data_IF_785393149858
#
_entry.id   IF_785393149858
#
_cell.length_a   1.000
_cell.length_b   1.000
_cell.length_c   1.000
_cell.angle_alpha   90.00
_cell.angle_beta   90.00
_cell.angle_gamma   90.00
#
_symmetry.space_group_name_H-M   'P 1'
#
loop_
_entity.id
_entity.type
_entity.pdbx_description
1 polymer ?
#
# COMPACT_ATOMS: atom_id res chain seq x y z
N UNK A 1 16.65 -44.24 -54.10
CA UNK A 1 17.62 -44.44 -53.24
C UNK A 1 17.90 -42.91 -52.76
N UNK A 2 17.21 -42.93 -51.41
CA UNK A 2 17.98 -42.95 -50.34
C UNK A 2 19.79 -42.13 -50.54
N UNK A 3 20.15 -40.91 -49.29
CA UNK A 3 19.33 -41.21 -47.96
C UNK A 3 20.57 -39.92 -47.62
N UNK A 4 20.55 -39.21 -46.52
CA UNK A 4 20.90 -38.45 -45.44
C UNK A 4 21.42 -37.20 -45.66
N UNK A 5 19.90 -36.22 -45.01
CA UNK A 5 20.47 -35.09 -44.45
C UNK A 5 20.27 -35.23 -42.93
N UNK A 6 21.38 -34.49 -42.48
CA UNK A 6 21.75 -33.95 -41.13
C UNK A 6 22.04 -32.47 -41.29
N UNK A 7 20.97 -31.98 -40.68
CA UNK A 7 21.18 -30.42 -40.47
C UNK A 7 20.65 -30.06 -38.71
N UNK A 8 21.70 -30.00 -38.20
CA UNK A 8 21.70 -29.68 -36.79
C UNK A 8 20.61 -28.32 -36.56
N UNK A 9 19.49 -28.43 -36.12
CA UNK A 9 19.03 -27.57 -35.13
C UNK A 9 19.28 -27.56 -33.80
N UNK A 10 19.95 -26.44 -33.47
CA UNK A 10 19.69 -25.33 -32.35
C UNK A 10 19.23 -25.30 -32.08
N UNK A 11 17.94 -25.75 -30.85
CA UNK A 11 16.71 -25.73 -29.97
C UNK A 11 17.08 -24.17 -28.91
N UNK A 12 17.42 -23.18 -29.83
CA UNK A 12 17.44 -21.71 -29.12
C UNK A 12 16.03 -21.47 -28.07
N UNK A 13 16.01 -22.17 -26.69
CA UNK A 13 14.39 -21.89 -25.91
C UNK A 13 14.93 -21.46 -24.88
N UNK A 14 15.21 -19.73 -24.54
CA UNK A 14 14.57 -19.03 -23.35
C UNK A 14 14.68 -17.67 -23.76
N UNK A 15 14.06 -16.70 -24.40
CA UNK A 15 13.77 -15.83 -24.73
C UNK A 15 12.63 -14.69 -24.88
N UNK A 16 11.38 -15.14 -24.00
CA UNK A 16 10.05 -15.01 -24.01
C UNK A 16 10.30 -13.17 -23.98
N UNK A 17 10.23 -12.12 -25.07
CA UNK A 17 10.15 -11.45 -25.00
C UNK A 17 8.39 -11.44 -24.58
N UNK A 18 8.67 -10.39 -23.71
CA UNK A 18 7.41 -9.91 -22.79
C UNK A 18 6.69 -8.81 -23.98
N UNK A 19 5.56 -9.25 -24.58
CA UNK A 19 4.53 -8.75 -25.30
C UNK A 19 3.76 -7.47 -24.21
N UNK A 20 4.40 -6.21 -24.89
CA UNK A 20 3.77 -4.82 -24.32
C UNK A 20 2.37 -5.09 -24.21
N UNK A 21 1.81 -4.55 -23.34
CA UNK A 21 -0.03 -4.66 -22.66
C UNK A 21 -0.01 -4.04 -24.27
N UNK A 22 -0.91 -4.11 -25.10
CA UNK A 22 -1.53 -4.12 -26.08
C UNK A 22 -2.68 -2.83 -25.47
N UNK A 23 -2.52 -1.78 -26.24
CA UNK A 23 -3.66 -0.43 -25.76
C UNK A 23 -3.10 0.58 -25.28
N UNK A 24 -1.86 0.65 -24.86
CA UNK A 24 -1.20 1.98 -23.78
C UNK A 24 -0.74 3.30 -24.82
N UNK A 25 -1.86 3.97 -24.74
CA UNK A 25 -1.65 5.63 -25.88
C UNK A 25 -0.38 6.44 -24.51
N UNK A 26 0.33 6.96 -25.34
CA UNK A 26 1.35 7.57 -24.89
C UNK A 26 0.92 9.23 -24.66
N UNK A 27 1.45 9.67 -23.38
CA UNK A 27 1.01 10.88 -23.32
C UNK A 27 2.25 12.07 -23.93
N UNK A 28 1.13 12.62 -24.92
CA UNK A 28 1.92 13.62 -25.40
C UNK A 28 2.30 14.50 -24.70
N UNK A 29 3.33 15.90 -25.30
CA UNK A 29 3.87 16.88 -24.74
C UNK A 29 2.46 17.93 -23.95
N UNK A 30 1.62 17.91 -25.25
CA UNK A 30 1.12 18.93 -24.82
C UNK A 30 -0.21 18.41 -23.95
N UNK A 31 -0.30 17.10 -23.97
CA UNK A 31 -1.18 16.42 -22.67
C UNK A 31 -0.60 16.63 -21.30
N UNK A 32 0.57 16.40 -21.57
CA UNK A 32 0.92 16.96 -19.96
C UNK A 32 1.06 18.13 -19.50
N UNK A 33 0.89 19.41 -20.41
CA UNK A 33 0.84 20.81 -20.29
C UNK A 33 -0.24 21.34 -20.17
N UNK A 34 -1.46 20.49 -20.58
CA UNK A 34 -2.97 20.88 -20.77
C UNK A 34 -2.90 20.37 -18.91
N UNK A 35 -2.62 19.05 -18.50
CA UNK A 35 -2.87 18.90 -17.12
C UNK A 35 -2.61 19.58 -16.34
N UNK A 36 -0.83 19.69 -16.38
CA UNK A 36 -0.68 21.00 -15.39
C UNK A 36 -1.48 22.56 -15.36
N UNK A 37 -1.86 22.97 -16.31
CA UNK A 37 -2.57 23.96 -15.94
C UNK A 37 -4.18 23.88 -15.90
N UNK A 38 -4.80 22.73 -16.18
CA UNK A 38 -5.71 22.61 -15.64
C UNK A 38 -5.90 22.13 -14.17
N UNK A 39 -4.68 21.81 -13.57
CA UNK A 39 -4.22 21.56 -11.57
C UNK A 39 -4.00 22.61 -11.55
N UNK A 40 -3.28 23.96 -11.85
CA UNK A 40 -3.55 25.24 -11.75
C UNK A 40 -4.59 25.79 -11.23
N UNK A 41 -5.06 25.79 -12.40
CA UNK A 41 -6.13 26.29 -12.29
C UNK A 41 -7.25 25.73 -11.08
N UNK A 42 -7.74 24.51 -11.30
CA UNK A 42 -8.34 23.92 -10.14
C UNK A 42 -7.48 24.57 -8.63
N UNK A 43 -6.38 24.38 -8.37
CA UNK A 43 -5.77 24.87 -7.38
C UNK A 43 -6.07 26.49 -7.04
N UNK A 44 -5.97 27.01 -8.10
CA UNK A 44 -5.98 28.31 -7.69
C UNK A 44 -7.80 28.84 -6.88
N UNK A 45 -8.74 28.11 -8.14
CA UNK A 45 -9.95 28.39 -7.52
C UNK A 45 -10.55 27.38 -6.28
N UNK A 46 -10.17 26.34 -5.86
CA UNK A 46 -10.59 25.90 -4.88
C UNK A 46 -9.86 26.32 -3.66
N UNK A 47 -8.87 26.81 -3.92
CA UNK A 47 -7.82 26.92 -3.21
C UNK A 47 -8.38 28.35 -2.41
N UNK A 48 -8.71 29.38 -3.78
CA UNK A 48 -8.91 30.50 -3.60
C UNK A 48 -10.68 30.64 -2.74
N UNK A 49 -11.50 30.01 -3.23
CA UNK A 49 -12.78 29.48 -2.50
C UNK A 49 -12.82 29.46 -1.25
N UNK A 50 -11.77 28.89 -0.64
CA UNK A 50 -12.17 28.23 0.80
C UNK A 50 -11.85 29.46 1.66
N UNK A 51 -10.51 29.63 1.37
CA UNK A 51 -9.65 31.45 1.98
C UNK A 51 -11.25 32.20 2.02
N UNK A 52 -11.76 32.79 1.02
CA UNK A 52 -12.39 33.45 0.63
C UNK A 52 -13.80 33.23 1.92
N UNK A 53 -14.08 32.03 1.86
CA UNK A 53 -15.42 31.04 2.89
C UNK A 53 -14.47 31.47 4.53
N UNK A 54 -13.57 31.07 4.61
CA UNK A 54 -13.24 31.13 5.90
C UNK A 54 -12.87 32.83 6.64
N UNK A 55 -12.40 33.56 5.63
CA UNK A 55 -11.93 34.94 5.66
C UNK A 55 -13.44 35.83 6.30
N UNK A 56 -14.65 35.12 5.71
CA UNK A 56 -16.40 35.36 6.03
C UNK A 56 -16.18 34.54 7.55
N UNK A 57 -16.33 33.94 7.88
CA UNK A 57 -16.71 33.28 9.54
C UNK A 57 -15.79 34.65 10.91
N UNK A 58 -17.12 34.52 11.76
CA UNK A 58 -16.83 35.78 12.69
C UNK A 58 -15.71 35.28 13.32
N UNK A 59 -15.04 33.76 13.76
CA UNK A 59 -14.17 34.04 14.45
C UNK A 59 -13.47 32.62 14.21
N UNK A 60 -11.92 32.52 13.62
CA UNK A 60 -11.20 31.25 12.79
C UNK A 60 -10.69 30.30 14.33
N UNK A 61 -10.42 29.27 14.41
CA UNK A 61 -9.38 28.82 15.75
C UNK A 61 -8.09 28.68 15.41
N UNK A 62 -7.39 28.81 16.26
CA UNK A 62 -5.95 28.28 16.11
C UNK A 62 -5.66 27.21 16.83
N UNK A 63 -5.29 26.56 16.36
CA UNK A 63 -4.36 25.30 17.45
C UNK A 63 -3.12 24.58 17.21
N UNK A 64 -2.29 25.15 18.27
CA UNK A 64 -0.93 24.40 18.42
C UNK A 64 -0.42 23.94 19.63
N UNK A 65 0.32 23.11 19.60
CA UNK A 65 0.50 22.56 20.61
C UNK A 65 1.67 23.45 21.45
N UNK A 66 1.38 23.41 22.88
CA UNK A 66 2.43 24.07 23.53
C UNK A 66 3.83 24.02 23.66
N UNK A 67 4.66 23.12 22.82
CA UNK A 67 6.08 22.95 22.50
C UNK A 67 6.40 23.57 21.47
N UNK A 68 5.54 23.99 20.45
CA UNK A 68 5.81 24.44 19.26
C UNK A 68 6.50 25.53 19.01
N UNK A 69 6.39 26.65 20.53
CA UNK A 69 7.46 27.41 20.74
C UNK A 69 8.70 27.26 20.88
N UNK A 70 9.29 26.18 20.88
CA UNK A 70 10.48 25.99 21.05
C UNK A 70 11.12 25.84 20.04
N UNK A 71 10.59 25.48 18.96
CA UNK A 71 10.95 25.33 16.95
C UNK A 71 11.13 27.00 16.59
N UNK A 72 12.77 26.89 16.43
CA UNK A 72 13.04 28.39 15.83
C UNK A 72 12.60 28.76 14.85
N UNK A 73 12.56 29.89 14.26
CA UNK A 73 12.37 30.52 12.97
C UNK A 73 13.10 30.75 11.76
N UNK A 74 13.54 29.54 10.99
CA UNK A 74 14.74 29.80 10.23
C UNK A 74 14.30 30.50 9.11
N UNK A 75 14.82 31.41 8.14
CA UNK A 75 14.32 32.32 7.48
C UNK A 75 14.44 31.55 6.11
N UNK A 76 15.77 31.00 5.87
CA UNK A 76 16.33 30.49 4.71
C UNK A 76 15.73 29.45 4.19
N UNK A 77 15.18 28.13 5.30
CA UNK A 77 14.49 27.64 4.92
C UNK A 77 12.89 27.18 3.77
N UNK A 78 12.62 28.44 3.95
CA UNK A 78 11.95 28.90 2.82
C UNK A 78 12.44 28.80 1.43
N UNK A 79 13.21 28.38 1.08
CA UNK A 79 14.12 27.91 -0.08
C UNK A 79 13.26 26.22 -0.40
N UNK A 80 13.75 25.47 0.38
CA UNK A 80 13.37 24.50 0.33
C UNK A 80 11.45 24.01 0.18
N UNK A 81 11.62 24.87 1.13
CA UNK A 81 9.46 25.06 1.38
C UNK A 81 9.22 25.28 -0.34
N UNK A 82 9.71 26.43 -0.73
CA UNK A 82 8.62 27.03 -2.01
C UNK A 82 9.40 25.49 -3.45
N UNK A 83 10.65 24.97 -3.28
CA UNK A 83 10.51 24.17 -3.95
C UNK A 83 9.62 23.03 -4.47
N UNK A 84 8.96 22.98 -3.66
CA UNK A 84 7.70 21.77 -3.92
C UNK A 84 6.86 22.25 -5.17
N UNK A 85 6.84 23.90 -5.28
CA UNK A 85 6.05 23.80 -6.67
C UNK A 85 6.41 24.02 -7.74
N UNK A 86 8.39 23.92 -7.87
CA UNK A 86 8.92 23.66 -9.22
C UNK A 86 8.45 21.69 -9.08
N UNK A 87 8.59 21.50 -7.96
CA UNK A 87 8.63 19.92 -7.79
C UNK A 87 7.61 19.09 -8.61
N UNK A 88 6.17 20.17 -8.23
CA UNK A 88 4.72 19.86 -8.45
C UNK A 88 4.82 20.06 -10.12
N UNK A 89 5.59 20.70 -10.82
CA UNK A 89 5.45 21.23 -12.09
C UNK A 89 6.26 20.05 -13.06
N UNK A 90 7.18 20.09 -12.26
CA UNK A 90 7.75 19.04 -12.77
C UNK A 90 7.72 17.71 -13.05
N UNK A 91 6.94 17.00 -11.96
CA UNK A 91 6.23 15.93 -11.70
C UNK A 91 5.23 15.21 -13.26
N UNK A 92 4.39 16.40 -13.64
CA UNK A 92 4.05 16.16 -15.03
C UNK A 92 4.74 15.14 -16.06
N UNK A 93 5.91 15.87 -16.14
CA UNK A 93 6.69 15.15 -17.35
C UNK A 93 7.18 14.04 -17.29
N UNK A 94 7.49 13.29 -16.35
CA UNK A 94 8.05 11.70 -15.91
C UNK A 94 6.96 11.02 -16.44
N UNK A 95 5.96 10.99 -16.87
CA UNK A 95 5.14 10.26 -17.65
C UNK A 95 5.00 10.01 -19.02
N UNK A 96 5.02 8.76 -19.45
CA UNK A 96 5.53 8.84 -20.73
C UNK A 96 3.96 8.02 -21.00
N UNK A 97 3.27 7.18 -20.40
CA UNK A 97 1.62 6.52 -20.40
C UNK A 97 0.77 7.57 -19.93
N UNK A 98 -0.34 7.58 -21.03
CA UNK A 98 -1.73 8.32 -20.46
C UNK A 98 -2.50 7.62 -18.91
N UNK A 99 -2.32 6.42 -18.74
CA UNK A 99 -3.17 6.42 -17.65
C UNK A 99 -2.03 6.79 -16.34
N UNK A 100 -0.62 6.44 -16.33
CA UNK A 100 0.42 6.92 -15.40
C UNK A 100 0.34 8.52 -15.27
N UNK A 101 0.38 9.12 -16.03
CA UNK A 101 -0.26 10.76 -15.81
C UNK A 101 -1.38 11.04 -15.20
N UNK A 102 -2.16 10.20 -16.23
CA UNK A 102 -4.02 10.36 -15.29
C UNK A 102 -4.17 10.13 -13.65
N UNK A 103 -3.36 8.96 -13.54
CA UNK A 103 -3.25 8.25 -11.95
C UNK A 103 -2.25 9.07 -11.18
N UNK A 104 -1.61 10.27 -11.76
CA UNK A 104 -0.50 11.10 -11.50
C UNK A 104 -1.60 12.28 -11.05
N UNK A 105 -2.28 12.79 -12.00
CA UNK A 105 -3.71 13.74 -11.72
C UNK A 105 -4.10 13.43 -10.68
N UNK A 106 -4.98 12.19 -10.39
CA UNK A 106 -5.68 11.30 -9.26
C UNK A 106 -5.68 11.91 -7.94
N UNK A 107 -3.92 11.42 -7.94
CA UNK A 107 -3.19 11.67 -6.40
C UNK A 107 -3.25 13.07 -6.41
N UNK A 108 -2.72 14.11 -6.69
CA UNK A 108 -2.48 15.27 -6.14
C UNK A 108 -4.31 16.03 -6.56
N UNK A 109 -4.96 15.84 -7.54
CA UNK A 109 -6.79 16.04 -7.12
C UNK A 109 -7.02 15.55 -5.91
N UNK A 110 -6.97 13.99 -5.44
CA UNK A 110 -7.33 14.00 -4.23
C UNK A 110 -6.71 14.39 -2.76
N UNK A 111 -5.16 14.86 -3.01
CA UNK A 111 -4.94 15.38 -2.26
C UNK A 111 -5.38 16.77 -2.09
N UNK A 112 -5.47 17.89 -3.33
CA UNK A 112 -6.28 19.07 -3.19
C UNK A 112 -7.52 18.76 -2.55
N UNK A 113 -8.45 17.76 -2.91
CA UNK A 113 -10.02 17.58 -2.80
C UNK A 113 -10.52 17.56 -0.86
N UNK A 114 -9.44 16.33 -0.60
CA UNK A 114 -9.58 16.34 0.49
C UNK A 114 -9.12 17.10 1.63
N UNK A 115 -8.33 18.09 1.38
CA UNK A 115 -7.48 19.26 2.04
C UNK A 115 -8.68 20.33 1.86
N UNK A 116 -8.93 20.73 1.02
CA UNK A 116 -9.94 21.78 0.54
C UNK A 116 -11.32 21.60 1.69
N UNK A 117 -12.16 20.38 1.30
CA UNK A 117 -12.76 19.82 1.97
C UNK A 117 -12.39 20.14 3.39
N UNK A 118 -11.96 19.84 3.86
CA UNK A 118 -11.10 20.08 5.67
C UNK A 118 -10.85 21.63 5.61
N UNK A 119 -10.49 22.27 4.97
CA UNK A 119 -10.77 23.67 5.19
C UNK A 119 -11.89 24.33 5.56
N UNK A 120 -12.26 24.08 4.31
CA UNK A 120 -13.94 24.49 4.46
C UNK A 120 -15.06 23.47 5.64
N UNK A 121 -14.77 22.71 6.07
CA UNK A 121 -15.52 22.15 7.02
C UNK A 121 -14.70 22.58 8.53
N UNK A 122 -13.69 22.66 8.90
CA UNK A 122 -12.96 23.04 10.06
C UNK A 122 -11.49 24.19 9.72
N UNK A 123 -12.06 25.24 9.38
CA UNK A 123 -10.82 26.43 8.75
C UNK A 123 -10.22 26.71 10.21
N UNK A 124 -8.95 26.81 10.39
CA UNK A 124 -8.00 26.75 11.22
C UNK A 124 -6.66 27.77 10.86
N UNK A 125 -6.42 29.28 11.51
CA UNK A 125 -5.42 30.61 11.22
C UNK A 125 -4.06 29.92 11.66
N UNK A 126 -3.16 30.84 11.61
CA UNK A 126 -2.11 30.83 11.78
C UNK A 126 -1.85 31.48 13.53
N UNK A 127 -1.08 30.27 14.09
CA UNK A 127 -1.02 30.38 15.81
C UNK A 127 0.14 31.77 15.52
N UNK A 128 1.43 31.81 14.86
CA UNK A 128 2.43 32.36 15.56
C UNK A 128 2.59 33.56 14.32
N UNK A 129 2.88 34.69 15.01
CA UNK A 129 3.53 35.95 14.26
C UNK A 129 4.99 35.80 13.36
N UNK A 130 4.85 35.80 12.35
CA UNK A 130 6.25 35.66 11.67
C UNK A 130 7.20 36.60 11.52
N UNK A 131 8.23 36.76 11.90
CA UNK A 131 9.37 37.34 12.49
C UNK A 131 9.50 38.23 10.56
N UNK A 132 9.91 39.52 11.19
CA UNK A 132 9.87 40.27 9.85
C UNK A 132 11.35 39.59 8.97
N UNK A 133 11.39 39.23 8.16
CA UNK A 133 13.10 38.96 7.34
C UNK A 133 13.24 39.17 6.26
N UNK A 134 14.71 40.15 6.33
CA UNK A 134 14.97 41.21 5.42
C UNK A 134 15.99 40.42 4.48
N UNK A 135 15.82 40.68 3.25
CA UNK A 135 16.76 40.13 2.11
C UNK A 135 16.06 38.97 1.29
N UNK A 136 16.79 38.09 0.44
CA UNK A 136 15.89 37.12 -0.22
C UNK A 136 14.82 36.54 0.44
N UNK A 137 15.03 35.54 1.50
CA UNK A 137 13.92 35.22 2.21
C UNK A 137 12.76 36.04 2.28
N UNK A 138 13.01 37.20 2.85
CA UNK A 138 11.73 38.25 2.74
C UNK A 138 11.10 38.51 1.58
N UNK A 139 11.65 38.51 0.57
CA UNK A 139 10.89 38.41 -0.69
C UNK A 139 10.02 37.42 -0.97
N UNK A 140 10.78 36.12 -1.07
CA UNK A 140 10.34 34.86 -1.29
C UNK A 140 8.76 34.87 -0.16
N UNK A 141 8.95 35.24 1.45
CA UNK A 141 7.80 35.30 1.98
C UNK A 141 6.72 36.29 1.69
N UNK A 142 7.81 37.35 1.06
CA UNK A 142 6.24 38.30 0.22
C UNK A 142 5.39 37.78 -0.45
N UNK A 143 5.70 37.60 -1.46
CA UNK A 143 5.41 36.57 -2.80
C UNK A 143 4.77 35.76 -1.96
N UNK A 144 4.79 34.97 -1.16
CA UNK A 144 4.10 33.86 -0.99
C UNK A 144 2.79 34.25 -0.11
N UNK A 145 2.74 35.11 0.64
CA UNK A 145 1.82 36.29 1.24
C UNK A 145 0.60 36.73 0.37
N UNK A 146 0.99 36.89 -1.12
CA UNK A 146 0.30 37.11 -2.44
C UNK A 146 -0.67 35.73 -2.95
N UNK A 147 -0.50 34.30 -2.63
CA UNK A 147 -0.90 33.35 -2.69
C UNK A 147 -1.53 32.57 -1.40
N UNK A 148 -0.98 32.72 -0.43
CA UNK A 148 -0.69 31.70 0.91
C UNK A 148 -1.81 32.50 2.10
N UNK A 149 -2.92 32.30 2.02
CA UNK A 149 -4.04 33.25 2.96
C UNK A 149 -3.84 32.14 4.00
N UNK A 150 -4.29 33.01 5.58
CA UNK A 150 -3.89 32.64 6.66
C UNK A 150 -4.61 31.33 7.17
N UNK A 151 -5.73 30.54 6.26
CA UNK A 151 -6.82 29.83 7.11
C UNK A 151 -7.09 28.37 6.52
N UNK A 152 -5.73 27.70 5.85
CA UNK A 152 -5.32 26.60 5.51
C UNK A 152 -4.33 25.51 5.83
N UNK A 153 -4.65 25.29 7.17
CA UNK A 153 -3.74 24.49 8.33
C UNK A 153 -4.06 22.93 8.25
N UNK A 154 -5.19 22.31 8.32
CA UNK A 154 -5.11 20.95 8.77
C UNK A 154 -6.33 20.54 7.94
N UNK A 155 -5.54 19.40 6.96
CA UNK A 155 -4.81 18.64 6.58
C UNK A 155 -3.64 19.77 6.37
N UNK A 156 -2.61 19.75 6.10
CA UNK A 156 -1.22 20.15 5.23
C UNK A 156 -1.22 19.88 3.95
N UNK A 157 -2.13 20.44 2.84
CA UNK A 157 -1.60 20.32 1.29
C UNK A 157 -0.40 20.02 0.84
N UNK A 158 0.59 21.26 1.61
CA UNK A 158 2.25 21.20 1.14
C UNK A 158 2.68 19.50 1.50
N UNK A 159 2.23 18.97 3.09
CA UNK A 159 2.90 18.06 2.96
C UNK A 159 2.29 16.76 2.66
N UNK A 160 0.67 16.44 2.35
CA UNK A 160 0.22 15.75 1.37
C UNK A 160 0.73 15.72 0.16
N UNK A 161 0.70 17.06 -0.85
CA UNK A 161 1.86 16.68 -2.19
C UNK A 161 3.28 16.08 -1.93
N UNK A 162 4.01 16.54 -1.06
CA UNK A 162 5.24 16.47 -0.40
C UNK A 162 4.98 14.84 -0.53
N UNK A 163 4.52 14.06 0.46
CA UNK A 163 4.42 12.85 0.46
C UNK A 163 4.24 12.06 -1.32
N UNK A 164 3.29 12.67 -1.83
CA UNK A 164 2.93 11.79 -3.40
C UNK A 164 4.22 12.10 -4.76
N UNK A 165 5.07 13.56 -4.15
CA UNK A 165 6.12 13.74 -4.92
C UNK A 165 7.20 13.17 -4.49
N UNK A 166 7.47 13.01 -3.19
CA UNK A 166 8.41 12.14 -3.04
C UNK A 166 8.60 10.60 -3.14
N UNK A 167 7.23 9.68 -3.03
CA UNK A 167 7.44 8.59 -3.92
C UNK A 167 7.59 8.46 -5.74
N UNK A 168 6.71 9.79 -6.39
CA UNK A 168 7.08 9.93 -7.63
C UNK A 168 8.56 9.96 -8.15
N UNK A 169 9.05 11.02 -7.46
CA UNK A 169 10.76 10.94 -7.61
C UNK A 169 11.30 10.02 -7.62
N UNK A 170 11.03 9.21 -6.31
CA UNK A 170 11.94 8.34 -5.51
C UNK A 170 11.83 6.89 -6.71
N UNK A 171 10.91 7.08 -7.29
CA UNK A 171 10.40 6.04 -8.48
C UNK A 171 11.26 5.96 -9.24
N UNK A 172 11.36 7.42 -10.22
CA UNK A 172 12.34 7.71 -11.31
C UNK A 172 13.97 7.93 -11.00
N UNK A 173 14.36 8.67 -10.11
CA UNK A 173 15.62 8.61 -9.96
C UNK A 173 16.42 7.04 -9.54
N UNK A 174 17.10 7.27 -10.14
CA UNK A 174 18.30 6.07 -10.08
C UNK A 174 19.71 6.21 -9.45
N UNK A 175 20.14 5.17 -9.03
CA UNK A 175 21.37 5.65 -8.39
C UNK A 175 21.62 5.74 -6.35
N UNK A 176 22.42 5.13 -5.88
CA UNK A 176 22.57 5.41 -4.05
C UNK A 176 22.21 6.85 -3.56
N UNK A 177 23.47 7.26 -4.42
CA UNK A 177 23.87 9.51 -4.04
C UNK A 177 22.66 10.09 -4.26
N UNK A 178 22.00 9.71 -5.40
CA UNK A 178 20.77 10.67 -5.89
C UNK A 178 19.61 10.48 -5.13
N UNK A 179 19.37 9.48 -4.71
CA UNK A 179 18.51 9.06 -4.20
C UNK A 179 18.48 9.40 -2.58
N UNK A 180 19.88 9.19 -2.01
CA UNK A 180 20.27 10.27 -0.56
C UNK A 180 19.76 11.61 -0.71
N UNK A 181 20.22 12.28 -1.58
CA UNK A 181 20.10 13.50 -2.16
C UNK A 181 18.51 13.62 -1.99
N UNK A 182 18.03 13.05 -2.50
CA UNK A 182 16.03 13.32 -2.81
C UNK A 182 15.86 13.05 -1.57
N UNK A 183 15.96 12.01 -0.81
CA UNK A 183 15.38 11.88 0.21
C UNK A 183 16.05 13.13 1.58
N UNK A 184 17.08 13.49 1.64
CA UNK A 184 17.38 14.54 2.66
C UNK A 184 16.84 16.00 1.87
N UNK A 185 16.72 16.28 0.52
CA UNK A 185 15.56 17.35 -0.02
C UNK A 185 14.03 17.30 0.54
N UNK A 186 13.74 15.75 0.43
CA UNK A 186 12.28 16.17 1.13
C UNK A 186 11.95 16.60 1.91
N UNK A 187 12.98 15.37 3.15
CA UNK A 187 13.05 15.71 4.51
C UNK A 187 12.98 17.62 4.91
N UNK A 188 14.39 18.24 4.25
CA UNK A 188 14.13 19.10 4.42
C UNK A 188 12.72 20.29 4.18
N UNK A 189 12.00 20.04 3.03
CA UNK A 189 10.80 20.36 2.85
C UNK A 189 9.78 19.75 3.87
N UNK A 190 9.94 19.05 4.38
CA UNK A 190 9.09 18.28 5.39
C UNK A 190 9.34 19.53 6.95
N UNK A 191 10.30 19.76 6.71
CA UNK A 191 11.19 20.20 7.93
C UNK A 191 10.37 21.68 7.85
N UNK A 192 10.60 22.13 6.93
CA UNK A 192 10.52 23.65 6.40
C UNK A 192 9.16 24.32 6.71
N UNK A 193 8.16 23.43 6.72
CA UNK A 193 6.85 23.99 6.97
C UNK A 193 6.60 24.16 8.58
N UNK A 194 7.34 23.53 8.79
CA UNK A 194 7.33 24.14 10.93
C UNK A 194 8.43 24.86 11.07
N UNK A 195 9.65 25.27 10.98
CA UNK A 195 10.60 26.20 10.81
C UNK A 195 9.91 27.49 9.72
N UNK A 196 9.57 27.60 8.86
CA UNK A 196 8.77 29.10 8.12
C UNK A 196 7.76 29.30 8.74
N UNK A 197 7.16 28.38 10.24
CA UNK A 197 5.99 29.05 10.66
C UNK A 197 4.36 28.80 9.89
N UNK A 198 4.56 28.30 8.96
CA UNK A 198 3.40 27.82 7.62
C UNK A 198 2.79 26.85 8.42
N UNK A 199 2.79 25.97 9.09
CA UNK A 199 2.53 24.56 9.32
C UNK A 199 2.31 25.00 11.11
N UNK A 200 1.69 24.12 11.94
CA UNK A 200 1.36 23.46 12.98
C UNK A 200 1.78 21.79 13.12
N UNK A 201 2.58 21.44 14.33
CA UNK A 201 2.73 20.57 14.30
C UNK A 201 1.55 18.98 13.47
N UNK A 202 0.33 19.13 13.95
CA UNK A 202 -0.88 18.58 13.69
C UNK A 202 -1.04 18.38 11.92
N UNK A 203 -0.32 19.36 11.43
CA UNK A 203 -1.01 19.65 9.77
C UNK A 203 0.10 18.42 9.29
N UNK A 204 1.48 18.32 10.10
CA UNK A 204 2.25 17.11 8.76
C UNK A 204 1.45 16.02 8.96
N UNK A 205 1.34 14.81 10.13
CA UNK A 205 1.02 14.27 9.86
C UNK A 205 -0.68 13.74 9.11
N UNK A 206 -1.31 14.95 9.70
CA UNK A 206 -2.77 15.06 8.68
C UNK A 206 -2.46 15.38 7.19
N UNK A 207 -1.54 16.17 6.95
CA UNK A 207 -1.37 16.39 5.31
C UNK A 207 -0.84 14.45 4.92
N UNK A 208 0.52 13.81 5.95
CA UNK A 208 0.95 13.05 5.11
C UNK A 208 0.01 11.88 5.23
N UNK A 209 -1.24 11.72 6.06
CA UNK A 209 -2.21 10.97 5.86
C UNK A 209 -2.93 10.89 4.19
N UNK A 210 -3.09 12.01 3.90
CA UNK A 210 -3.51 12.46 3.11
C UNK A 210 -2.77 11.75 1.62
N UNK A 211 -1.77 12.36 1.68
CA UNK A 211 -0.48 12.09 0.77
C UNK A 211 -0.71 10.65 0.63
N UNK A 212 -0.72 9.58 1.76
CA UNK A 212 -0.89 8.31 1.99
C UNK A 212 -1.80 7.85 1.23
N UNK A 213 -2.57 8.28 1.59
CA UNK A 213 -4.40 7.79 1.04
C UNK A 213 -4.35 7.79 -0.47
N UNK A 214 -3.60 8.82 -0.94
CA UNK A 214 -3.89 9.26 -2.68
C UNK A 214 -2.72 8.07 -2.78
N UNK A 215 -1.69 7.70 -2.78
CA UNK A 215 -0.67 6.72 -2.77
C UNK A 215 -1.62 5.17 -2.74
N UNK A 216 -2.30 5.16 -1.72
CA UNK A 216 -3.19 3.85 -1.28
C UNK A 216 -4.23 3.72 -3.06
N UNK A 217 -5.42 5.07 -3.00
CA UNK A 217 -6.39 4.67 -3.80
C UNK A 217 -5.90 4.37 -5.48
N UNK A 218 -4.34 5.06 -5.98
CA UNK A 218 -4.04 5.15 -7.10
C UNK A 218 -2.23 5.12 -7.23
N UNK A 219 -2.19 3.75 -7.20
CA UNK A 219 -0.71 3.15 -6.17
C UNK A 219 0.03 3.62 -7.68
N UNK A 220 1.37 3.08 -7.80
CA UNK A 220 2.31 3.41 -9.06
C UNK A 220 2.63 2.30 -9.18
N UNK A 221 2.08 1.95 -10.83
CA UNK A 221 2.05 0.73 -11.45
C UNK A 221 3.88 0.14 -11.55
N UNK A 222 4.42 -0.86 -11.74
CA UNK A 222 5.22 -1.57 -12.13
C UNK A 222 6.09 -0.83 -13.38
N UNK A 223 7.23 -0.59 -13.91
CA UNK A 223 7.48 -0.82 -15.50
C UNK A 223 6.78 -1.93 -16.23
N UNK A 224 6.12 -2.90 -16.21
CA UNK A 224 5.71 -3.69 -16.89
C UNK A 224 4.36 -2.91 -17.18
N UNK A 225 4.05 -1.77 -16.88
CA UNK A 225 2.42 -0.93 -16.59
C UNK A 225 1.62 -1.91 -15.74
N UNK A 226 1.42 -2.94 -14.71
CA UNK A 226 0.81 -3.81 -14.30
C UNK A 226 0.56 -3.04 -12.99
N UNK A 227 -1.07 -2.66 -12.55
CA UNK A 227 -1.11 -2.37 -11.05
C UNK A 227 -1.19 -3.30 -10.20
N UNK A 228 -0.62 -3.25 -9.15
CA UNK A 228 -1.37 -4.60 -8.12
C UNK A 228 -2.21 -4.78 -8.06
N UNK A 229 -2.92 -3.87 -8.48
CA UNK A 229 -4.68 -4.20 -8.10
C UNK A 229 -4.83 -5.11 -9.44
N UNK A 230 -4.83 -5.55 -10.27
CA UNK A 230 -5.47 -6.06 -11.12
C UNK A 230 -6.71 -7.01 -11.23
N UNK A 231 -6.36 -8.02 -9.77
CA UNK A 231 -7.90 -9.16 -9.51
C UNK A 231 -8.68 -8.73 -8.74
N UNK A 232 -9.55 -7.87 -9.11
CA UNK A 232 -10.34 -7.47 -8.20
C UNK A 232 -11.81 -8.63 -8.12
N UNK A 233 -12.06 -9.45 -6.97
CA UNK A 233 -12.67 -10.29 -7.11
C UNK A 233 -14.22 -10.30 -5.75
N UNK A 234 -14.86 -9.46 -5.84
CA UNK A 234 -15.94 -8.58 -5.05
C UNK A 234 -17.05 -10.33 -4.92
N UNK A 235 -16.63 -10.74 -3.39
CA UNK A 235 -17.82 -11.51 -3.04
C UNK A 235 -18.61 -10.98 -1.79
N UNK A 236 -19.78 -11.68 -1.55
CA UNK A 236 -20.85 -11.22 -0.29
C UNK A 236 -19.83 -11.11 0.90
N UNK A 237 -19.21 -12.69 1.36
CA UNK A 237 -17.86 -12.60 2.33
C UNK A 237 -17.39 -11.37 2.63
N UNK A 238 -16.32 -10.69 1.17
CA UNK A 238 -15.94 -9.89 1.67
C UNK A 238 -16.22 -8.29 1.52
N UNK A 239 -17.62 -8.37 1.35
CA UNK A 239 -18.39 -7.07 1.32
C UNK A 239 -18.79 -7.07 3.18
N UNK A 240 -19.29 -8.01 3.52
CA UNK A 240 -19.63 -8.14 4.91
C UNK A 240 -18.62 -7.85 5.70
N UNK A 241 -17.25 -8.17 5.56
CA UNK A 241 -16.57 -7.87 6.51
C UNK A 241 -15.96 -6.32 6.17
N UNK A 242 -16.14 -5.88 4.49
CA UNK A 242 -16.14 -4.56 4.64
C UNK A 242 -16.78 -3.80 5.40
N UNK A 243 -17.98 -4.50 5.44
CA UNK A 243 -18.68 -3.59 6.77
C UNK A 243 -18.48 -3.61 8.24
N UNK A 244 -18.19 -4.61 8.54
CA UNK A 244 -17.81 -4.87 9.59
C UNK A 244 -16.39 -3.45 10.18
N UNK A 245 -15.45 -3.75 8.96
CA UNK A 245 -13.99 -2.52 8.87
C UNK A 245 -14.42 -1.64 8.83
N UNK A 246 -15.48 -0.83 8.35
CA UNK A 246 -15.69 0.57 7.73
C UNK A 246 -16.91 1.00 9.37
N UNK A 247 -17.66 -0.14 9.56
CA UNK A 247 -17.90 -0.07 11.10
C UNK A 247 -16.77 0.67 12.27
N UNK A 248 -15.99 -0.43 11.98
CA UNK A 248 -15.56 0.03 13.05
C UNK A 248 -14.10 0.93 12.89
N UNK A 249 -13.52 1.37 11.86
CA UNK A 249 -13.09 2.20 11.35
C UNK A 249 -13.95 3.93 11.70
N UNK A 250 -15.59 3.80 11.16
CA UNK A 250 -16.62 4.76 11.62
C UNK A 250 -16.34 5.13 13.52
N UNK A 251 -16.48 4.16 14.33
CA UNK A 251 -16.48 4.02 15.69
C UNK A 251 -15.12 4.45 16.08
N UNK A 252 -13.67 4.38 15.87
CA UNK A 252 -12.48 4.67 16.04
C UNK A 252 -12.49 6.74 15.75
N UNK A 253 -12.90 6.55 14.42
CA UNK A 253 -13.13 8.27 14.38
C UNK A 253 -13.99 8.87 14.84
N UNK A 254 -15.13 8.15 15.23
CA UNK A 254 -15.62 9.18 16.11
C UNK A 254 -15.55 9.34 17.99
N UNK A 255 -14.67 8.25 18.39
CA UNK A 255 -14.11 8.73 19.37
C UNK A 255 -12.83 9.25 19.55
N UNK A 256 -12.06 9.36 17.74
CA UNK A 256 -11.23 10.44 17.99
C UNK A 256 -11.80 11.55 17.86
N UNK A 257 -12.58 12.20 17.42
CA UNK A 257 -13.28 13.48 17.24
C UNK A 257 -13.66 13.89 19.12
N UNK A 258 -14.12 13.32 19.59
CA UNK A 258 -14.71 13.15 20.76
C UNK A 258 -13.43 13.37 21.80
N UNK A 259 -11.99 12.57 21.56
CA UNK A 259 -11.03 13.36 22.51
C UNK A 259 -10.05 14.04 21.89
N UNK A 260 -10.19 15.14 20.56
CA UNK A 260 -9.68 16.03 19.74
C UNK A 260 -9.68 17.46 21.50
N UNK A 261 -10.31 17.57 21.97
CA UNK A 261 -10.18 18.43 23.08
C UNK A 261 -9.67 17.89 24.13
N UNK A 262 -9.19 16.74 24.38
CA UNK A 262 -8.66 16.45 26.33
C UNK A 262 -7.13 15.83 25.47
N UNK A 263 -7.28 14.97 24.34
CA UNK A 263 -6.03 14.24 24.19
C UNK A 263 -5.45 14.41 22.12
N UNK A 264 -5.16 15.65 22.19
CA UNK A 264 -5.30 15.73 20.68
C UNK A 264 -4.54 14.67 19.76
N UNK A 265 -3.17 14.49 20.64
CA UNK A 265 -2.12 13.28 19.90
C UNK A 265 -2.66 12.31 20.17
N UNK A 266 -4.00 11.45 21.16
CA UNK A 266 -4.55 10.50 20.99
C UNK A 266 -5.24 10.30 19.82
N UNK A 267 -5.93 11.54 19.44
CA UNK A 267 -7.46 11.18 18.61
C UNK A 267 -6.52 11.60 17.36
N UNK A 268 -5.24 11.94 17.17
CA UNK A 268 -4.61 11.80 15.85
C UNK A 268 -4.32 10.36 15.25
N UNK A 269 -3.24 9.71 16.58
CA UNK A 269 -3.11 8.18 16.50
C UNK A 269 -4.60 7.70 16.00
N UNK A 270 -5.70 7.63 16.98
CA UNK A 270 -6.78 7.00 16.98
C UNK A 270 -7.44 7.39 15.21
N UNK A 271 -7.21 8.72 14.92
CA UNK A 271 -8.05 8.99 13.71
C UNK A 271 -6.70 8.15 12.37
N UNK A 272 -5.58 7.85 12.66
CA UNK A 272 -4.67 7.39 11.65
C UNK A 272 -5.17 5.83 11.42
N UNK A 273 -5.62 5.50 12.89
CA UNK A 273 -6.21 3.66 12.75
C UNK A 273 -7.42 3.66 12.22
N UNK A 274 -8.27 4.50 12.38
CA UNK A 274 -9.86 4.83 11.47
C UNK A 274 -9.36 4.64 10.02
N UNK A 275 -8.61 5.40 9.54
CA UNK A 275 -7.98 5.67 7.92
C UNK A 275 -7.60 4.22 7.76
N UNK A 276 -6.47 3.64 8.45
CA UNK A 276 -5.90 2.54 8.22
C UNK A 276 -7.06 1.07 7.98
N UNK A 277 -7.96 1.77 8.84
CA UNK A 277 -8.90 0.31 9.16
C UNK A 277 -10.45 0.28 7.59
N UNK A 278 -10.08 1.74 7.38
CA UNK A 278 -10.96 2.07 6.06
C UNK A 278 -10.98 1.78 4.84
N UNK A 279 -9.16 2.04 4.62
CA UNK A 279 -8.39 1.31 3.72
C UNK A 279 -8.60 -0.04 3.87
N UNK A 280 -8.04 -0.61 4.71
CA UNK A 280 -8.65 -2.19 4.98
C UNK A 280 -10.48 -2.84 4.33
N UNK A 281 -11.47 -2.06 4.79
CA UNK A 281 -12.74 -2.14 4.23
C UNK A 281 -12.40 -1.65 3.04
N UNK A 282 -11.95 -0.89 1.93
CA UNK A 282 -11.52 -0.54 0.93
C UNK A 282 -11.53 -1.57 0.17
N UNK A 283 -10.01 -2.77 0.78
CA UNK A 283 -9.61 -3.09 -0.17
C UNK A 283 -10.84 -5.01 -0.10
N UNK A 284 -11.57 -4.83 1.21
CA UNK A 284 -12.27 -6.11 1.13
C UNK A 284 -13.53 -5.65 0.48
N UNK A 285 -13.65 -4.51 0.31
CA UNK A 285 -15.35 -4.29 -0.84
C UNK A 285 -14.92 -4.50 -2.26
N UNK A 286 -13.52 -4.23 -2.51
CA UNK A 286 -12.88 -4.69 -4.21
C UNK A 286 -12.84 -6.07 -3.94
N UNK A 287 -12.56 -6.93 -2.94
CA UNK A 287 -12.03 -8.12 -3.32
C UNK A 287 -10.78 -8.03 -3.71
N UNK A 288 -9.66 -7.03 -3.50
CA UNK A 288 -8.17 -7.35 -4.30
C UNK A 288 -7.88 -6.93 -3.01
N UNK A 289 -7.11 -7.91 -3.15
CA UNK A 289 -5.74 -8.66 -2.37
C UNK A 289 -4.46 -7.65 -2.60
N UNK A 290 -4.44 -7.30 -4.04
CA UNK A 290 -3.78 -6.10 -4.35
C UNK A 290 -3.54 -4.65 -3.76
N UNK A 291 -4.51 -4.05 -3.37
CA UNK A 291 -4.73 -3.39 -2.65
C UNK A 291 -3.65 -2.67 -1.69
N UNK A 292 -3.11 -3.85 -0.76
CA UNK A 292 -1.81 -3.44 0.22
C UNK A 292 -0.67 -3.33 -0.34
N UNK A 293 -0.66 -3.38 -1.83
CA UNK A 293 0.76 -3.20 -2.72
C UNK A 293 1.96 -3.78 -2.34
N UNK A 294 1.59 -5.10 -1.68
CA UNK A 294 2.60 -6.08 -1.15
C UNK A 294 3.39 -6.67 -2.63
N UNK A 295 4.19 -6.03 -3.01
CA UNK A 295 5.33 -6.68 -3.78
C UNK A 295 6.22 -8.10 -3.37
N UNK A 296 6.40 -8.60 -4.56
CA UNK A 296 7.00 -9.93 -4.66
C UNK A 296 7.86 -10.07 -3.47
N UNK A 297 8.90 -9.17 -2.85
CA UNK A 297 9.38 -9.76 -1.90
C UNK A 297 9.01 -9.65 -0.88
N UNK A 298 7.75 -9.23 -0.67
CA UNK A 298 6.76 -9.24 0.47
C UNK A 298 6.75 -7.91 1.17
N UNK A 299 7.46 -6.91 0.65
CA UNK A 299 7.46 -5.42 1.24
C UNK A 299 6.20 -4.95 0.87
N UNK A 300 6.20 -3.71 1.44
CA UNK A 300 5.62 -2.62 1.27
C UNK A 300 5.40 -1.46 1.01
N UNK A 301 5.29 -0.35 0.00
CA UNK A 301 5.70 0.48 -0.34
C UNK A 301 5.94 1.50 1.12
N UNK A 302 7.20 2.32 1.20
CA UNK A 302 7.39 2.81 2.62
C UNK A 302 6.02 3.56 3.17
N UNK A 303 5.55 4.21 2.09
CA UNK A 303 3.90 5.34 2.67
C UNK A 303 2.76 4.55 2.69
N UNK A 304 3.01 3.30 2.28
CA UNK A 304 2.13 2.18 2.15
C UNK A 304 1.57 1.23 3.48
N UNK A 305 2.92 1.40 3.88
CA UNK A 305 3.83 0.56 5.23
C UNK A 305 3.16 1.58 6.36
N UNK A 306 3.68 2.82 6.13
CA UNK A 306 3.00 3.56 7.51
C UNK A 306 1.78 3.99 7.67
N UNK A 307 0.71 4.01 6.35
CA UNK A 307 -0.73 4.47 6.35
C UNK A 307 -0.89 3.44 7.19
N UNK A 308 -1.22 1.63 6.62
CA UNK A 308 -1.12 0.84 7.12
C UNK A 308 -0.97 -0.03 8.07
N UNK A 309 0.22 1.14 8.92
CA UNK A 309 1.58 0.48 9.95
C UNK A 309 0.42 0.00 11.57
N UNK A 310 -0.91 0.99 11.54
CA UNK A 310 -1.89 0.38 12.75
C UNK A 310 -2.28 -1.08 12.71
N UNK A 311 -3.06 -0.96 11.28
CA UNK A 311 -3.77 -2.41 11.20
C UNK A 311 -2.61 -3.73 10.85
N UNK A 312 -1.26 -3.55 10.38
CA UNK A 312 -0.41 -4.69 10.58
C UNK A 312 0.08 -4.99 11.86
N UNK A 313 0.46 -3.90 12.60
CA UNK A 313 0.67 -4.17 13.85
C UNK A 313 -0.26 -4.85 14.54
N UNK A 314 -1.33 -4.58 14.53
CA UNK A 314 -2.61 -5.47 14.71
C UNK A 314 -2.69 -6.48 14.30
N UNK A 315 -2.00 -6.98 13.17
CA UNK A 315 -2.42 -8.33 12.28
C UNK A 315 -1.28 -8.91 13.26
N UNK A 316 0.11 -8.33 13.24
CA UNK A 316 0.65 -9.03 14.11
C UNK A 316 0.28 -9.65 15.87
N UNK A 317 0.24 -8.62 16.30
CA UNK A 317 -0.48 -9.02 17.21
C UNK A 317 -1.08 -10.26 17.84
N UNK A 318 -2.27 -10.15 16.84
CA UNK A 318 -3.18 -10.83 16.61
C UNK A 318 -2.90 -11.86 16.29
N UNK A 319 -2.01 -12.36 15.30
CA UNK A 319 -1.59 -13.50 14.80
C UNK A 319 -0.64 -14.22 15.99
N UNK A 320 0.18 -13.75 17.07
CA UNK A 320 0.96 -14.29 17.80
C UNK A 320 0.26 -14.38 19.14
N UNK A 321 -0.92 -13.59 19.45
CA UNK A 321 -2.04 -14.26 20.76
C UNK A 321 -2.82 -15.05 20.37
N UNK A 322 -3.70 -15.55 19.38
CA UNK A 322 -3.67 -16.32 19.05
C UNK A 322 -3.31 -18.10 18.58
N UNK A 323 -1.69 -17.89 17.98
CA UNK A 323 -0.66 -18.97 18.01
C UNK A 323 -0.50 -19.36 19.36
N UNK A 324 -0.09 -18.79 20.50
CA UNK A 324 0.56 -18.47 21.47
C UNK A 324 0.83 -20.33 22.03
N UNK A 325 -0.42 -21.09 22.24
CA UNK A 325 -0.60 -22.36 22.70
C UNK A 325 -0.02 -23.46 21.65
N UNK A 326 -0.48 -22.98 20.14
CA UNK A 326 0.26 -23.58 18.93
C UNK A 326 1.31 -23.04 17.91
N UNK A 327 2.45 -22.69 18.21
CA UNK A 327 3.19 -21.47 17.40
C UNK A 327 3.41 -22.50 16.05
N UNK A 328 4.05 -23.71 16.80
CA UNK A 328 4.64 -24.58 15.28
C UNK A 328 4.16 -25.06 14.49
N UNK A 329 4.58 -24.63 12.99
CA UNK A 329 4.25 -25.13 11.80
C UNK A 329 3.64 -26.84 11.99
N UNK A 330 2.64 -26.89 11.01
CA UNK A 330 2.65 -28.42 11.40
C UNK A 330 2.95 -29.07 9.79
N UNK A 331 3.59 -30.12 9.76
CA UNK A 331 3.83 -30.76 8.85
C UNK A 331 2.56 -31.51 8.13
N UNK A 332 2.71 -31.47 7.03
CA UNK A 332 1.53 -31.84 5.90
C UNK A 332 2.15 -33.22 5.19
N UNK A 333 3.23 -33.10 4.95
CA UNK A 333 4.80 -33.93 4.30
C UNK A 333 5.75 -33.71 4.18
N UNK A 334 6.53 -34.81 3.77
CA UNK A 334 8.25 -34.98 4.31
C UNK A 334 8.83 -33.52 4.25
N UNK A 335 8.54 -32.42 3.43
CA UNK A 335 9.11 -31.24 3.08
C UNK A 335 8.37 -30.15 3.18
N UNK A 336 6.83 -30.42 3.56
CA UNK A 336 5.76 -29.41 3.31
C UNK A 336 5.27 -29.35 4.70
N UNK A 337 5.13 -27.85 5.06
CA UNK A 337 4.53 -27.22 5.97
C UNK A 337 3.53 -26.05 6.39
N UNK A 338 2.58 -26.23 7.05
CA UNK A 338 1.58 -25.13 7.00
C UNK A 338 1.59 -24.18 8.44
N UNK A 339 1.45 -22.79 8.25
CA UNK A 339 1.36 -21.97 10.01
C UNK A 339 1.21 -20.62 9.27
N UNK A 340 1.17 -20.35 10.62
CA UNK A 340 1.25 -18.75 10.59
C UNK A 340 2.93 -18.23 9.71
N UNK A 341 2.75 -16.27 9.79
CA UNK A 341 3.21 -15.91 9.16
C UNK A 341 4.85 -15.87 10.09
N UNK A 342 5.87 -16.43 9.52
CA UNK A 342 6.87 -16.33 10.53
C UNK A 342 7.96 -15.62 11.18
N UNK A 343 8.41 -15.31 11.94
CA UNK A 343 10.09 -14.13 12.22
C UNK A 343 10.79 -15.29 11.58
N UNK A 344 12.27 -14.83 11.22
CA UNK A 344 13.66 -14.69 10.86
C UNK A 344 14.08 -16.09 11.62
N UNK A 345 13.60 -15.78 13.50
CA UNK A 345 14.02 -16.96 14.05
C UNK A 345 13.28 -18.26 14.18
N UNK A 346 12.42 -18.18 13.62
CA UNK A 346 11.09 -19.11 13.45
C UNK A 346 11.78 -20.07 11.98
N UNK A 347 12.16 -19.43 10.87
CA UNK A 347 12.87 -19.97 9.99
C UNK A 347 13.95 -20.53 10.15
N UNK A 348 14.79 -20.18 10.80
CA UNK A 348 16.05 -20.46 11.27
C UNK A 348 15.67 -22.13 12.15
N UNK A 349 14.82 -21.61 13.54
CA UNK A 349 14.41 -22.52 14.03
C UNK A 349 14.17 -24.18 13.61
N UNK A 350 12.89 -23.99 12.41
CA UNK A 350 12.68 -25.44 11.77
C UNK A 350 13.26 -25.33 10.46
N UNK A 351 14.35 -25.10 10.41
CA UNK A 351 15.21 -25.23 9.10
C UNK A 351 14.42 -25.06 7.59
N UNK A 352 13.64 -23.90 7.64
CA UNK A 352 12.69 -23.47 6.32
C UNK A 352 13.42 -22.89 5.69
N UNK A 353 13.62 -23.53 4.08
CA UNK A 353 14.67 -22.96 3.10
C UNK A 353 13.63 -22.44 1.85
N UNK A 354 12.71 -22.56 2.34
CA UNK A 354 11.49 -21.53 1.43
C UNK A 354 10.24 -21.24 2.32
N UNK A 355 9.66 -20.17 1.60
CA UNK A 355 8.69 -19.22 2.27
C UNK A 355 7.25 -19.14 1.01
N UNK A 356 6.17 -19.94 1.51
CA UNK A 356 5.01 -19.45 0.18
C UNK A 356 4.27 -18.45 1.36
N UNK A 357 3.99 -17.38 0.71
CA UNK A 357 3.34 -16.37 1.86
C UNK A 357 2.16 -16.02 0.85
N UNK A 358 0.78 -16.44 1.45
CA UNK A 358 -0.47 -15.93 1.36
C UNK A 358 -1.24 -14.72 1.58
N UNK A 359 -0.34 -14.21 2.55
CA UNK A 359 -1.24 -12.57 3.09
C UNK A 359 -0.67 -11.36 2.57
N UNK A 360 -1.80 -10.93 1.98
CA UNK A 360 -2.08 -9.36 1.20
C UNK A 360 -1.82 -8.33 2.57
N UNK A 361 -2.16 -8.73 3.87
CA UNK A 361 -2.21 -7.43 4.69
C UNK A 361 -0.96 -7.32 5.79
N UNK A 362 -0.11 -8.32 5.71
CA UNK A 362 0.86 -8.57 6.58
C UNK A 362 2.46 -8.16 5.88
N UNK A 363 3.33 -7.65 5.81
CA UNK A 363 4.74 -7.72 5.35
C UNK A 363 5.35 -8.94 5.67
N UNK A 364 6.23 -9.55 4.95
CA UNK A 364 7.74 -10.84 5.28
C UNK A 364 8.42 -10.07 6.61
N UNK A 365 7.91 -11.23 7.53
CA UNK A 365 8.51 -10.46 8.49
C UNK A 365 9.93 -11.10 8.74
N UNK A 366 10.56 -12.11 8.05
CA UNK A 366 11.26 -13.10 7.63
C UNK A 366 12.20 -12.13 6.75
N UNK A 367 13.71 -12.08 7.66
CA UNK A 367 14.39 -11.16 6.33
C UNK A 367 15.10 -11.80 5.62
N UNK A 368 15.34 -10.94 4.31
CA UNK A 368 15.72 -11.51 3.24
C UNK A 368 17.30 -12.54 3.29
N UNK A 369 17.13 -13.64 3.19
CA UNK A 369 18.47 -14.40 3.13
C UNK A 369 18.23 -15.16 1.61
N UNK A 370 19.80 -15.29 1.35
CA UNK A 370 19.86 -15.48 0.22
C UNK A 370 19.65 -17.07 -0.02
N UNK A 371 19.59 -17.76 0.85
CA UNK A 371 19.19 -19.36 1.36
C UNK A 371 17.48 -19.52 1.27
N UNK A 372 16.98 -18.64 1.43
CA UNK A 372 15.16 -18.73 1.82
C UNK A 372 14.53 -17.79 0.54
N UNK A 373 14.27 -19.27 -0.41
CA UNK A 373 13.33 -19.20 -1.43
C UNK A 373 12.38 -18.26 -1.06
N UNK A 374 11.37 -17.12 -1.88
CA UNK A 374 10.11 -16.40 -0.90
C UNK A 374 9.24 -16.47 -2.11
N UNK A 375 7.79 -16.84 -2.29
CA UNK A 375 7.36 -16.76 -3.38
C UNK A 375 5.71 -16.18 -2.30
N UNK A 376 5.59 -15.12 -3.39
CA UNK A 376 4.43 -13.81 -2.65
C UNK A 376 3.11 -14.44 -3.46
N UNK A 377 2.15 -15.09 -2.91
CA UNK A 377 0.84 -14.92 -3.67
C UNK A 377 -0.43 -14.34 -2.80
N UNK A 378 -0.50 -12.71 -2.51
CA UNK A 378 -1.45 -12.64 -1.76
C UNK A 378 -2.78 -12.82 -1.93
N UNK A 379 -3.55 -13.04 -0.95
CA UNK A 379 -4.57 -13.32 -0.68
C UNK A 379 -5.79 -12.33 0.62
N UNK A 380 -6.93 -11.97 0.43
CA UNK A 380 -7.68 -11.71 1.41
C UNK A 380 -8.04 -12.73 2.29
N UNK A 381 -7.79 -12.40 3.50
CA UNK A 381 -8.25 -13.64 4.73
C UNK A 381 -9.73 -13.39 4.97
N UNK A 382 -10.49 -14.43 5.66
CA UNK A 382 -11.72 -14.83 5.81
C UNK A 382 -12.54 -14.85 4.10
N UNK A 383 -11.67 -15.09 2.92
CA UNK A 383 -12.75 -14.85 1.96
C UNK A 383 -11.79 -15.72 0.73
N UNK A 384 -13.11 -16.76 0.23
CA UNK A 384 -12.35 -17.71 -0.67
C UNK A 384 -11.45 -17.06 -1.68
N UNK A 385 -10.14 -17.67 -1.69
CA UNK A 385 -9.49 -16.85 -3.34
C UNK A 385 -9.94 -17.08 -4.55
N UNK A 386 -9.71 -16.61 -5.70
CA UNK A 386 -10.23 -17.21 -7.17
C UNK A 386 -9.25 -18.41 -7.38
N UNK A 387 -10.27 -19.37 -8.52
CA UNK A 387 -9.13 -20.58 -8.60
C UNK A 387 -8.02 -20.27 -9.24
N UNK A 388 -7.97 -18.91 -10.06
CA UNK A 388 -6.79 -18.81 -11.00
C UNK A 388 -5.14 -18.36 -9.64
N UNK A 389 -6.15 -17.54 -8.31
CA UNK A 389 -4.74 -17.50 -7.37
C UNK A 389 -4.33 -18.78 -6.46
N UNK A 390 -5.65 -20.01 -6.27
CA UNK A 390 -5.56 -21.32 -5.77
C UNK A 390 -4.54 -21.93 -6.32
N UNK A 391 -4.35 -21.83 -7.87
CA UNK A 391 -3.71 -22.37 -8.53
C UNK A 391 -2.10 -21.51 -8.80
N UNK A 392 -2.13 -20.42 -8.60
CA UNK A 392 -0.63 -19.87 -8.22
C UNK A 392 0.33 -19.94 -6.93
N UNK A 393 -0.90 -20.50 -5.88
CA UNK A 393 -0.12 -20.79 -4.53
C UNK A 393 -0.18 -21.90 -4.77
N UNK A 394 -0.42 -23.11 -5.36
CA UNK A 394 -0.22 -24.51 -5.72
C UNK A 394 0.80 -24.61 -6.41
N UNK A 395 1.01 -24.08 -7.58
CA UNK A 395 2.46 -23.96 -8.55
C UNK A 395 3.37 -23.49 -8.04
N UNK A 396 3.53 -22.54 -7.28
CA UNK A 396 4.56 -21.81 -6.12
C UNK A 396 4.97 -22.85 -4.75
N UNK A 397 4.77 -23.67 -4.58
CA UNK A 397 4.33 -24.45 -3.88
C UNK A 397 5.24 -26.00 -4.02
N UNK A 398 4.78 -26.04 -5.27
CA UNK A 398 4.80 -27.32 -6.29
C UNK A 398 6.26 -27.09 -6.75
N UNK A 399 6.96 -25.46 -7.19
CA UNK A 399 7.57 -25.23 -7.69
C UNK A 399 9.02 -25.51 -6.14
N UNK A 400 8.85 -25.03 -6.01
CA UNK A 400 9.49 -24.92 -4.33
C UNK A 400 10.05 -26.28 -4.00
N UNK A 401 8.82 -27.30 -3.71
CA UNK A 401 9.11 -28.58 -3.19
C UNK A 401 10.21 -29.40 -4.42
N UNK A 402 9.60 -29.58 -5.56
CA UNK A 402 10.68 -29.42 -7.18
C UNK A 402 11.81 -29.27 -6.91
N UNK A 403 12.29 -28.08 -6.50
CA UNK A 403 13.85 -28.04 -6.03
C UNK A 403 14.54 -28.13 -4.88
N UNK A 404 13.38 -29.32 -4.11
CA UNK A 404 13.90 -30.10 -2.91
C UNK A 404 14.34 -29.20 -1.66
N UNK A 405 13.01 -28.10 -2.00
CA UNK A 405 13.41 -27.14 -0.81
C UNK A 405 12.47 -27.88 0.72
N UNK A 406 12.70 -27.38 1.84
CA UNK A 406 11.58 -27.60 2.65
C UNK A 406 10.94 -26.08 2.77
N UNK A 407 9.13 -26.21 2.56
CA UNK A 407 8.65 -25.33 2.58
C UNK A 407 7.72 -25.19 3.56
N UNK A 408 7.80 -24.02 3.77
CA UNK A 408 6.24 -23.04 4.84
C UNK A 408 5.34 -22.57 3.76
N UNK A 409 4.06 -23.24 4.03
CA UNK A 409 3.07 -22.42 3.06
C UNK A 409 2.27 -21.48 4.74
N UNK A 410 2.63 -19.98 4.49
CA UNK A 410 1.87 -19.74 5.69
C UNK A 410 1.08 -18.52 4.87
N UNK A 411 -0.44 -18.24 5.86
CA UNK A 411 -1.18 -17.35 5.89
C UNK A 411 -0.77 -16.48 7.22
N UNK A 412 -2.13 -16.17 7.79
CA UNK A 412 -2.21 -14.81 9.13
C UNK A 412 -1.78 -15.90 11.05
N UNK A 413 -2.91 -16.82 10.31
CA UNK A 413 -2.61 -17.45 11.42
C UNK A 413 -2.62 -19.37 10.99
N UNK A 414 -2.27 -19.70 10.11
CA UNK A 414 -1.96 -21.02 9.43
C UNK A 414 -3.62 -22.01 9.34
N UNK A 415 -4.71 -21.11 9.73
CA UNK A 415 -5.56 -22.10 9.30
C UNK A 415 -6.67 -22.01 8.62
N UNK A 416 -6.47 -21.02 7.60
CA UNK A 416 -7.75 -21.17 6.87
C UNK A 416 -6.70 -21.00 4.93
N UNK A 417 -6.47 -19.84 4.77
CA UNK A 417 -5.73 -19.51 3.42
C UNK A 417 -4.44 -20.92 3.01
N UNK A 418 -3.43 -20.98 4.06
CA UNK A 418 -2.81 -22.05 3.94
C UNK A 418 -3.39 -23.53 3.88
N UNK A 419 -4.21 -23.40 4.92
CA UNK A 419 -4.74 -25.21 4.80
C UNK A 419 -5.74 -25.35 3.36
N UNK A 420 -6.25 -24.18 2.59
CA UNK A 420 -6.76 -24.37 1.21
C UNK A 420 -6.28 -24.99 0.33
N UNK A 421 -4.71 -24.18 0.66
CA UNK A 421 -3.43 -24.14 -0.67
C UNK A 421 -2.52 -25.71 -0.28
N UNK A 422 -2.61 -26.18 0.98
CA UNK A 422 -2.42 -27.59 1.35
C UNK A 422 -3.27 -28.67 0.76
N UNK A 423 -4.54 -28.42 0.63
CA UNK A 423 -5.74 -29.46 0.68
C UNK A 423 -5.50 -29.78 -0.90
N UNK A 424 -5.18 -28.64 -1.25
CA UNK A 424 -5.14 -28.89 -3.13
C UNK A 424 -3.68 -29.91 -3.52
N UNK A 425 -2.68 -29.31 -2.92
CA UNK A 425 -1.38 -29.98 -2.78
C UNK A 425 -1.79 -31.48 -2.46
N UNK A 426 -2.33 -31.82 -1.55
CA UNK A 426 -2.72 -33.01 -1.30
C UNK A 426 -3.60 -33.84 -2.08
N UNK A 427 -4.15 -33.29 -2.30
CA UNK A 427 -5.37 -33.45 -3.63
C UNK A 427 -4.58 -33.82 -4.85
N UNK A 428 -3.55 -33.08 -5.19
CA UNK A 428 -2.80 -33.73 -6.59
C UNK A 428 -1.70 -34.69 -6.29
N UNK A 429 -0.93 -34.75 -5.08
CA UNK A 429 -0.34 -35.68 -4.80
C UNK A 429 -0.66 -36.82 -4.49
N UNK A 430 -2.18 -37.54 -3.55
CA UNK A 430 -2.89 -38.57 -3.47
C UNK A 430 -3.77 -38.87 -4.52
N UNK A 431 -3.94 -37.71 -5.31
CA UNK A 431 -5.16 -38.51 -6.07
C UNK A 431 -6.64 -38.31 -6.22
N UNK A 432 -6.86 -37.49 -5.15
CA UNK A 432 -8.22 -37.09 -4.15
C UNK A 432 -9.35 -36.18 -5.38
N UNK A 433 -10.12 -37.24 -5.45
CA UNK A 433 -11.31 -36.28 -6.45
C UNK A 433 -12.30 -34.97 -5.44
N UNK A 434 -12.45 -35.68 -4.30
CA UNK A 434 -13.68 -34.39 -3.83
C UNK A 434 -12.24 -33.46 -2.85
N UNK A 435 -13.06 -32.64 -2.84
CA UNK A 435 -12.24 -31.19 -2.18
C UNK A 435 -12.82 -31.69 -0.44
N UNK A 436 -13.81 -32.30 -0.21
CA UNK A 436 -13.96 -32.13 1.51
C UNK A 436 -12.73 -33.69 2.03
N UNK A 437 -12.54 -34.69 1.11
CA UNK A 437 -11.52 -35.57 1.71
C UNK A 437 -10.23 -35.07 1.33
N UNK A 438 -9.58 -33.77 0.76
CA UNK A 438 -8.45 -33.43 0.89
C UNK A 438 -8.79 -32.58 1.99
N UNK A 439 -9.68 -31.69 2.54
CA UNK A 439 -9.61 -31.12 3.80
C UNK A 439 -10.05 -31.75 4.97
N UNK A 440 -10.10 -32.66 5.04
CA UNK A 440 -10.62 -33.90 5.98
C UNK A 440 -8.71 -33.90 6.52
N UNK A 441 -7.65 -34.87 5.14
CA UNK A 441 -6.69 -34.59 5.24
C UNK A 441 -5.85 -33.96 5.74
N UNK A 442 -5.93 -32.61 5.18
CA UNK A 442 -5.13 -31.87 6.76
C UNK A 442 -5.68 -31.41 7.72
N UNK A 443 -7.13 -31.37 7.62
CA UNK A 443 -7.72 -31.67 9.47
C UNK A 443 -6.96 -32.35 10.21
N UNK A 444 -7.09 -33.63 9.69
CA UNK A 444 -6.07 -34.83 10.62
C UNK A 444 -5.04 -34.29 11.16
N UNK A 445 -4.32 -33.35 11.05
CA UNK A 445 -2.94 -32.86 10.79
C UNK A 445 -3.14 -31.70 11.66
N UNK A 446 -3.98 -31.21 10.93
CA UNK A 446 -3.95 -29.28 11.79
C UNK A 446 -5.96 -29.03 12.15
N UNK A 447 -6.42 -29.95 13.64
CA UNK A 447 -7.77 -29.84 14.15
C UNK A 447 -8.12 -28.80 14.16
N UNK A 448 -7.53 -27.87 14.04
CA UNK A 448 -8.42 -26.05 14.14
C UNK A 448 -8.46 -25.52 12.70
N UNK A 449 -8.70 -26.33 11.16
CA UNK A 449 -8.17 -25.95 10.36
C UNK A 449 -9.64 -25.27 9.83
N UNK A 450 -10.15 -24.06 9.23
CA UNK A 450 -11.05 -23.66 9.41
C UNK A 450 -11.31 -22.98 7.47
N UNK A 451 -12.14 -23.20 6.99
CA UNK A 451 -12.86 -23.41 5.71
C UNK A 451 -14.60 -22.87 5.70
N UNK A 452 -14.88 -22.21 4.45
CA UNK A 452 -15.94 -21.52 4.35
C UNK A 452 -16.58 -22.48 3.10
N UNK A 453 -18.09 -22.62 2.78
CA UNK A 453 -18.32 -23.67 1.85
C UNK A 453 -18.16 -22.94 0.74
N UNK A 454 -17.72 -21.98 0.25
CA UNK A 454 -17.42 -21.22 -0.82
C UNK A 454 -15.62 -22.05 -1.26
N UNK A 455 -14.98 -21.91 -0.30
CA UNK A 455 -13.85 -22.47 -0.20
C UNK A 455 -13.82 -23.89 -1.13
N UNK A 456 -14.16 -24.65 -0.55
CA UNK A 456 -14.99 -26.08 -0.90
C UNK A 456 -15.12 -26.16 -1.89
N UNK A 457 -15.94 -24.69 -2.95
CA UNK A 457 -16.47 -25.12 -4.11
C UNK A 457 -15.23 -24.67 -5.22
N UNK A 458 -14.26 -23.66 -4.49
CA UNK A 458 -13.26 -22.96 -5.25
C UNK A 458 -12.68 -24.51 -5.50
N UNK A 459 -11.95 -25.25 -4.43
CA UNK A 459 -11.00 -26.38 -4.25
C UNK A 459 -11.65 -27.34 -5.56
N UNK A 460 -12.54 -27.88 -4.76
CA UNK A 460 -13.66 -28.48 -5.78
C UNK A 460 -12.84 -28.31 -7.71
N UNK A 461 -13.48 -26.95 -8.35
CA UNK A 461 -13.55 -26.26 -9.60
C UNK A 461 -11.72 -26.57 -9.62
N UNK A 462 -10.62 -26.08 -8.70
CA UNK A 462 -9.61 -26.60 -9.11
C UNK A 462 -8.44 -28.38 -9.69
N UNK A 463 -9.82 -28.97 -8.41
CA UNK A 463 -9.37 -30.17 -8.47
C UNK A 463 -10.05 -30.52 -9.88
N UNK A 464 -11.40 -30.53 -10.42
CA UNK A 464 -11.81 -30.95 -11.35
C UNK A 464 -10.93 -30.39 -12.60
N UNK A 465 -10.66 -29.14 -12.49
CA UNK A 465 -9.85 -28.12 -13.63
C UNK A 465 -8.84 -28.95 -14.38
N UNK A 466 -7.97 -29.61 -12.72
CA UNK A 466 -6.42 -30.16 -12.88
C UNK A 466 -6.59 -31.77 -13.57
N UNK A 467 -7.69 -32.27 -13.05
CA UNK A 467 -7.96 -33.75 -13.82
C UNK A 467 -8.13 -33.60 -15.25
N UNK A 468 -8.70 -32.53 -15.80
CA UNK A 468 -9.58 -32.35 -17.28
C UNK A 468 -8.19 -31.64 -17.59
N UNK A 469 -7.23 -30.90 -17.27
CA UNK A 469 -6.14 -31.21 -17.89
C UNK A 469 -4.22 -31.88 -17.99
N UNK A 470 -5.18 -33.09 -16.77
CA UNK A 470 -4.36 -34.44 -17.02
C UNK A 470 -4.48 -35.71 -18.23
N UNK A 471 -5.85 -35.36 -18.90
CA UNK A 471 -6.64 -36.38 -19.45
C UNK A 471 -6.60 -35.90 -20.90
N UNK A 472 -5.98 -34.96 -21.34
CA UNK A 472 -5.30 -34.24 -22.27
C UNK A 472 -4.18 -34.23 -22.60
#
# INVERSE_FOLDING_TARGET
MSALGGAGVDADASGGLAEPAAGARDASFALRVCWLAAMGAVFFSTYGFANWLAARRAAVPTFAFGWEHAIPFVPWTIVPYWSIDLLYALSFFFWTRRDDLLDHVKRLLTVQLVSVACFIAWPLRFGFERPDSGGVAGALFTLLMGFDKPFNQAPSLHIGLLVVLWAVYAKHLRGTFARVVLHLWFAAIGVSVLTTYQHHAIDVPTGAAVGCLALFLFPLRDAAGRLPCADASPSAAGRALARRYACGAALVALAALACVPRAPGWALAAGWAALALACVAWAYRRGAPGAFQKDAEGRFPVFIGWLLAPTVAGAFVNSRLWTFRQPAPMRIDERVSIGRTPTTREIRRHGFTALVDLTAEMPRWAAADALLAYACVPQLDLVAPTAARLAQAVAALERLHGEGRDVLVCCALGYGRSVLCAAAWLAARRGLTDARDALAAVRAVRPHAVWSDESVAVLQQWIDRRRDAERV
#
